data_IF_412925219299
#
_entry.id   IF_412925219299
#
_cell.length_a   1.000
_cell.length_b   1.000
_cell.length_c   1.000
_cell.angle_alpha   90.00
_cell.angle_beta   90.00
_cell.angle_gamma   90.00
#
_symmetry.space_group_name_H-M   'P 1'
#
loop_
_entity.id
_entity.type
_entity.pdbx_description
1 polymer ?
#
# COMPACT_ATOMS: atom_id res chain seq x y z
N UNK A 1 -29.15 21.10 -26.34
CA UNK A 1 -27.50 20.84 -26.09
C UNK A 1 -28.06 19.39 -25.07
N UNK A 2 -27.84 18.46 -24.98
CA UNK A 2 -28.30 17.54 -23.95
C UNK A 2 -26.87 17.34 -23.49
N UNK A 3 -26.83 17.87 -21.66
CA UNK A 3 -25.45 17.35 -21.03
C UNK A 3 -25.12 15.99 -21.19
N UNK A 4 -23.54 16.22 -21.63
CA UNK A 4 -22.84 14.68 -21.39
C UNK A 4 -23.39 14.36 -19.90
N UNK A 5 -23.76 13.51 -19.76
CA UNK A 5 -24.48 12.71 -18.41
C UNK A 5 -22.97 12.37 -17.30
N UNK A 6 -22.38 13.21 -16.86
CA UNK A 6 -21.32 12.51 -15.92
C UNK A 6 -21.21 10.99 -15.84
N UNK A 7 -20.43 10.68 -17.03
CA UNK A 7 -20.17 9.14 -16.73
C UNK A 7 -19.37 8.61 -15.95
N UNK A 8 -18.68 9.09 -15.03
CA UNK A 8 -17.34 9.31 -14.12
C UNK A 8 -17.58 7.99 -12.92
N UNK A 9 -18.69 7.08 -12.91
CA UNK A 9 -18.97 5.82 -12.16
C UNK A 9 -18.50 4.51 -13.23
N UNK A 10 -18.67 4.86 -14.86
CA UNK A 10 -18.27 3.46 -15.66
C UNK A 10 -17.41 3.47 -15.79
N UNK A 11 -16.00 4.13 -15.54
CA UNK A 11 -14.88 3.72 -15.62
C UNK A 11 -14.38 3.35 -14.14
N UNK A 12 -14.64 3.56 -13.14
CA UNK A 12 -13.94 3.27 -11.39
C UNK A 12 -13.86 2.10 -11.55
N UNK A 13 -13.09 1.32 -11.02
CA UNK A 13 -12.87 -0.76 -10.58
C UNK A 13 -13.12 -0.57 -8.85
N UNK A 14 -14.56 -0.92 -8.86
CA UNK A 14 -14.89 -1.72 -7.50
C UNK A 14 -14.16 -2.92 -7.17
N UNK A 15 -13.42 -2.94 -6.19
CA UNK A 15 -13.05 -4.45 -5.35
C UNK A 15 -13.12 -4.57 -4.13
N UNK A 16 -13.10 -5.52 -3.44
CA UNK A 16 -13.77 -6.07 -2.28
C UNK A 16 -11.85 -6.31 -1.60
N UNK A 17 -11.85 -5.69 -0.09
CA UNK A 17 -10.69 -6.08 0.31
C UNK A 17 -10.99 -6.33 1.79
N UNK A 18 -10.04 -6.75 2.39
CA UNK A 18 -10.10 -6.99 4.34
C UNK A 18 -9.50 -5.78 4.73
N UNK A 19 -9.61 -5.23 5.71
CA UNK A 19 -9.37 -4.53 6.48
C UNK A 19 -9.10 -5.37 8.06
N UNK A 20 -8.07 -5.64 8.55
CA UNK A 20 -7.37 -6.29 9.98
C UNK A 20 -7.17 -5.06 10.65
N UNK A 21 -7.46 -5.26 11.80
CA UNK A 21 -7.31 -3.60 12.91
C UNK A 21 -6.84 -4.30 14.33
N UNK A 22 -5.92 -4.41 14.76
CA UNK A 22 -5.50 -4.68 16.06
C UNK A 22 -4.32 -3.13 16.97
N UNK A 23 -4.84 -3.31 18.40
CA UNK A 23 -3.44 -2.52 19.19
C UNK A 23 -2.39 -3.31 19.62
N UNK A 24 -1.15 -2.58 19.36
CA UNK A 24 0.05 -3.06 19.79
C UNK A 24 0.66 -2.41 21.23
N UNK A 25 0.42 -2.74 22.15
CA UNK A 25 0.94 -2.21 23.43
C UNK A 25 2.68 -1.56 23.29
N UNK A 26 2.69 -0.39 23.45
CA UNK A 26 3.73 0.94 23.03
C UNK A 26 4.53 -0.12 24.87
N UNK A 27 4.28 -0.45 25.63
CA UNK A 27 5.45 -0.74 27.07
C UNK A 27 6.26 -1.53 26.62
N UNK A 28 6.75 -1.89 25.39
CA UNK A 28 7.83 -2.85 25.44
C UNK A 28 9.19 -2.01 24.45
N UNK A 29 8.46 -0.85 23.84
CA UNK A 29 9.80 -0.31 23.37
C UNK A 29 10.24 -0.69 21.73
N UNK A 30 9.85 -2.07 21.23
CA UNK A 30 10.36 -2.34 20.81
C UNK A 30 9.73 -2.27 19.17
N UNK A 31 8.84 -1.73 19.11
CA UNK A 31 8.23 -1.58 17.48
C UNK A 31 8.80 -0.41 16.65
N UNK A 32 9.29 -1.31 15.65
CA UNK A 32 9.88 -0.64 14.92
C UNK A 32 8.94 -0.08 13.79
N UNK A 33 8.44 0.47 13.85
CA UNK A 33 6.94 0.82 12.69
C UNK A 33 7.34 0.19 11.37
N UNK A 34 8.74 0.82 11.04
CA UNK A 34 9.33 0.85 9.30
C UNK A 34 9.69 -0.59 9.12
N UNK A 35 10.23 -1.27 9.46
CA UNK A 35 10.88 -2.78 9.49
C UNK A 35 9.04 -3.72 9.45
N UNK A 36 8.30 -3.23 10.30
CA UNK A 36 7.16 -4.33 10.57
C UNK A 36 6.52 -3.99 9.32
N UNK A 37 6.09 -2.36 9.11
CA UNK A 37 5.31 -2.30 7.85
C UNK A 37 6.17 -2.81 6.57
N UNK A 38 6.99 -2.76 6.31
CA UNK A 38 7.85 -2.95 5.32
C UNK A 38 7.61 -4.71 5.18
N UNK A 39 7.89 -5.46 6.00
CA UNK A 39 8.03 -6.80 6.65
C UNK A 39 6.03 -7.37 6.09
N UNK A 40 5.06 -6.70 6.33
CA UNK A 40 3.67 -7.34 6.40
C UNK A 40 3.36 -6.39 4.36
N UNK A 41 4.03 -5.61 3.96
CA UNK A 41 3.78 -4.85 3.10
C UNK A 41 4.43 -6.35 1.80
N UNK A 42 5.80 -6.86 2.04
CA UNK A 42 5.96 -8.20 1.66
C UNK A 42 5.50 -9.25 1.14
N UNK A 43 4.54 -9.23 2.06
CA UNK A 43 3.38 -10.26 2.42
C UNK A 43 2.12 -10.37 1.53
N UNK A 44 2.58 -9.08 0.73
CA UNK A 44 1.12 -9.08 -0.02
C UNK A 44 -0.06 -7.83 0.58
N UNK A 45 0.36 -7.78 1.96
CA UNK A 45 -0.92 -6.65 2.57
C UNK A 45 -0.43 -5.20 1.13
N UNK A 46 -1.23 -4.35 0.90
CA UNK A 46 -2.22 -3.40 0.13
C UNK A 46 -1.68 -2.30 0.42
N UNK A 47 -1.94 -2.21 2.14
CA UNK A 47 -1.83 -0.84 2.52
C UNK A 47 -1.37 -1.30 4.57
N UNK A 48 -0.74 -0.45 5.05
CA UNK A 48 -0.47 -0.54 6.83
C UNK A 48 -0.33 1.07 7.51
N UNK A 49 -1.17 0.87 8.02
CA UNK A 49 -1.59 2.55 8.60
C UNK A 49 -1.53 2.03 9.98
N UNK A 50 -0.72 3.15 11.14
CA UNK A 50 -0.57 2.82 12.42
C UNK A 50 -0.79 4.22 12.99
N UNK A 51 -1.54 4.53 14.06
CA UNK A 51 -2.20 5.64 14.65
C UNK A 51 -2.00 5.80 16.38
N UNK A 52 -1.43 6.81 17.03
CA UNK A 52 -1.43 6.46 18.39
C UNK A 52 -2.92 6.07 18.85
N UNK A 53 -2.90 5.92 20.14
CA UNK A 53 -3.94 5.34 20.77
C UNK A 53 -4.34 5.07 21.93
N UNK A 54 -5.01 5.50 22.80
CA UNK A 54 -4.99 4.98 24.36
C UNK A 54 -5.71 3.82 24.66
N UNK A 55 -6.08 3.24 25.27
CA UNK A 55 -6.51 1.79 25.60
C UNK A 55 -7.49 1.84 26.84
N UNK A 56 -8.57 0.62 27.03
CA UNK A 56 -9.86 1.21 28.46
C UNK A 56 -8.85 1.88 29.89
N UNK A 57 -7.18 1.30 30.46
CA UNK A 57 -6.94 1.47 31.37
C UNK A 57 -5.85 2.92 31.08
N UNK A 58 -5.72 4.02 30.09
CA UNK A 58 -5.35 4.40 29.68
C UNK A 58 -4.31 4.80 29.11
N UNK A 59 -3.13 3.00 29.20
CA UNK A 59 -2.23 3.20 28.19
C UNK A 59 -1.97 3.74 26.99
N UNK A 60 -1.26 4.12 26.26
CA UNK A 60 -0.84 4.40 24.95
C UNK A 60 0.13 3.22 24.32
N UNK A 61 -1.10 2.89 23.32
CA UNK A 61 -0.74 1.83 22.19
C UNK A 61 -0.72 2.35 20.87
N UNK A 62 -0.11 1.55 19.74
CA UNK A 62 -0.33 1.30 18.43
C UNK A 62 -1.56 1.09 18.32
N UNK A 63 -2.71 1.33 17.35
CA UNK A 63 -3.60 0.77 16.45
C UNK A 63 -3.04 0.49 15.14
N UNK A 64 -3.61 -0.14 14.73
CA UNK A 64 -2.79 -0.91 13.50
C UNK A 64 -4.04 -1.22 12.60
N UNK A 65 -3.95 -0.58 11.25
CA UNK A 65 -4.58 -1.09 10.27
C UNK A 65 -4.11 -1.78 8.96
N UNK A 66 -4.34 -2.92 8.79
CA UNK A 66 -3.60 -3.45 7.37
C UNK A 66 -4.80 -3.68 6.37
N UNK A 67 -4.86 -3.64 5.38
CA UNK A 67 -5.50 -3.73 3.92
C UNK A 67 -4.72 -4.84 3.11
N UNK A 68 -5.47 -5.81 2.69
CA UNK A 68 -5.65 -6.70 1.88
C UNK A 68 -6.45 -7.37 1.00
N UNK A 69 -5.77 -8.15 0.18
CA UNK A 69 -7.15 -8.83 -0.79
C UNK A 69 -7.84 -9.90 -0.27
N UNK A 70 -8.71 -10.44 -0.04
CA UNK A 70 -9.53 -11.65 0.48
C UNK A 70 -8.62 -13.36 0.58
N UNK A 71 -7.72 -13.66 -0.62
CA UNK A 71 -6.81 -14.41 -0.60
C UNK A 71 -5.90 -14.37 0.20
N UNK A 72 -5.28 -13.15 0.38
CA UNK A 72 -4.14 -13.16 1.34
C UNK A 72 -4.49 -13.04 2.77
N UNK A 73 -5.81 -12.93 2.95
CA UNK A 73 -5.95 -12.56 4.47
C UNK A 73 -5.14 -13.86 5.35
N UNK A 74 -5.55 -14.96 5.31
CA UNK A 74 -5.10 -15.70 6.34
C UNK A 74 -3.14 -15.95 5.83
N UNK A 75 -2.86 -15.49 5.03
CA UNK A 75 -1.35 -14.82 4.97
C UNK A 75 -0.82 -13.66 6.10
N UNK A 76 -1.88 -12.95 5.84
CA UNK A 76 -1.25 -11.79 6.27
C UNK A 76 -1.57 -11.88 7.75
N UNK A 77 -2.72 -12.41 8.37
CA UNK A 77 -3.21 -12.28 9.88
C UNK A 77 -2.62 -13.18 10.17
N UNK A 78 -1.53 -14.40 9.66
CA UNK A 78 -0.66 -15.28 10.55
C UNK A 78 0.67 -14.32 10.78
N UNK A 79 1.08 -13.55 9.69
CA UNK A 79 2.25 -12.60 9.97
C UNK A 79 2.24 -11.38 11.00
N UNK A 80 0.68 -11.01 10.95
CA UNK A 80 0.53 -9.98 11.98
C UNK A 80 0.58 -10.75 13.29
N UNK A 81 0.01 -12.15 13.20
CA UNK A 81 0.60 -12.59 14.57
C UNK A 81 1.96 -13.71 15.11
N UNK A 82 2.88 -13.29 14.10
CA UNK A 82 4.11 -13.68 14.33
C UNK A 82 4.93 -12.64 14.94
N UNK A 83 4.59 -10.95 14.21
CA UNK A 83 5.32 -10.22 14.31
C UNK A 83 4.35 -9.19 15.72
N UNK A 84 3.46 -9.77 16.34
CA UNK A 84 2.90 -9.15 16.98
C UNK A 84 2.63 -9.78 18.97
N UNK A 85 2.39 -9.18 19.55
CA UNK A 85 2.05 -10.16 21.03
C UNK A 85 0.45 -10.01 21.12
N UNK A 86 -0.22 -9.94 19.91
CA UNK A 86 -2.01 -9.67 20.38
C UNK A 86 -2.50 -11.12 20.39
N UNK A 87 -3.23 -11.23 20.99
CA UNK A 87 -4.14 -12.33 20.93
C UNK A 87 -5.09 -12.46 20.27
N UNK A 88 -5.74 -11.05 19.45
CA UNK A 88 -6.82 -11.45 18.41
C UNK A 88 -7.07 -10.09 17.97
N UNK A 89 -7.33 -10.22 16.04
CA UNK A 89 -7.31 -9.19 15.57
C UNK A 89 -9.08 -9.16 15.42
N UNK A 90 -9.56 -7.97 15.33
CA UNK A 90 -10.88 -7.48 14.05
C UNK A 90 -10.76 -6.89 12.74
N UNK A 91 -11.93 -7.71 12.08
CA UNK A 91 -11.57 -7.39 11.04
C UNK A 91 -12.97 -7.64 9.76
N UNK A 92 -13.13 -6.81 8.90
CA UNK A 92 -14.00 -6.97 7.62
C UNK A 92 -13.76 -6.68 6.46
N UNK A 93 -14.68 -7.29 5.47
CA UNK A 93 -14.35 -6.99 4.18
C UNK A 93 -15.23 -5.59 4.07
N UNK A 94 -14.62 -4.71 3.20
CA UNK A 94 -15.18 -3.66 2.55
C UNK A 94 -14.66 -2.98 1.20
N UNK A 95 -15.64 -2.52 1.02
CA UNK A 95 -15.76 -2.13 -0.82
C UNK A 95 -14.16 -1.03 -0.67
N UNK A 96 -13.33 -1.29 -1.51
CA UNK A 96 -12.55 -0.38 -2.26
C UNK A 96 -13.06 0.33 -3.73
N UNK A 97 -12.98 1.62 -4.09
CA UNK A 97 -13.44 1.91 -5.36
C UNK A 97 -11.73 2.90 -5.87
N UNK A 98 -11.44 2.04 -6.84
CA UNK A 98 -10.27 2.59 -7.97
C UNK A 98 -10.57 3.14 -8.93
N UNK A 99 -9.31 4.37 -9.30
CA UNK A 99 -9.10 4.55 -10.52
C UNK A 99 -8.55 3.43 -11.73
N UNK A 100 -8.82 3.28 -12.75
CA UNK A 100 -8.66 2.38 -13.95
C UNK A 100 -7.01 2.73 -13.86
N UNK A 101 -6.22 1.77 -14.04
CA UNK A 101 -4.78 2.06 -13.96
C UNK A 101 -4.26 0.81 -15.09
N UNK A 102 -3.06 0.93 -15.63
CA UNK A 102 -2.25 0.42 -16.50
C UNK A 102 -1.05 0.25 -16.10
N UNK A 103 -0.75 -0.72 -15.81
CA UNK A 103 1.28 -1.37 -15.90
C UNK A 103 1.66 -1.16 -16.98
N UNK A 104 2.95 0.06 -17.20
CA UNK A 104 3.70 -0.44 -18.27
C UNK A 104 5.07 -0.87 -17.68
N UNK A 105 5.94 -1.40 -18.40
CA UNK A 105 7.07 -2.19 -18.29
C UNK A 105 8.11 -0.76 -18.68
N UNK A 106 8.79 0.08 -18.38
CA UNK A 106 9.77 0.83 -18.53
C UNK A 106 11.28 -0.13 -18.41
N UNK A 107 11.72 -0.71 -20.08
CA UNK A 107 12.85 -1.16 -20.00
C UNK A 107 14.35 0.08 -19.95
N UNK A 108 15.10 -0.05 -18.83
CA UNK A 108 16.01 0.29 -18.98
C UNK A 108 17.11 -0.02 -19.04
N UNK A 109 18.47 0.79 -18.73
CA UNK A 109 20.25 0.30 -19.20
C UNK A 109 20.27 -0.57 -17.51
N UNK A 110 19.47 -0.12 -16.38
CA UNK A 110 19.32 -0.47 -15.01
C UNK A 110 18.54 -1.55 -14.42
N UNK A 111 17.75 -1.62 -15.69
CA UNK A 111 16.48 -2.62 -15.07
C UNK A 111 15.36 -2.19 -15.49
N UNK A 112 14.28 -3.28 -15.30
CA UNK A 112 12.87 -2.82 -15.59
C UNK A 112 12.12 -1.95 -14.49
N UNK A 113 11.80 -1.12 -14.75
CA UNK A 113 10.53 -0.04 -14.09
C UNK A 113 9.55 -0.38 -14.49
N UNK A 114 8.64 -0.54 -13.30
CA UNK A 114 6.71 -0.48 -13.65
C UNK A 114 6.40 1.22 -13.46
N UNK A 115 5.68 1.86 -14.47
CA UNK A 115 4.85 2.93 -14.44
C UNK A 115 3.35 2.48 -14.36
N UNK A 116 3.00 3.09 -13.39
CA UNK A 116 1.75 3.28 -13.34
C UNK A 116 0.37 4.28 -13.87
N UNK A 117 0.16 4.18 -15.09
CA UNK A 117 -0.59 5.30 -15.42
C UNK A 117 -2.17 5.36 -15.18
N UNK A 118 -2.40 6.03 -14.38
CA UNK A 118 -3.83 6.13 -14.03
C UNK A 118 -5.31 7.06 -14.81
N UNK A 119 -5.82 6.61 -14.93
CA UNK A 119 -6.35 7.57 -15.67
C UNK A 119 -7.61 8.36 -14.90
N UNK A 120 -7.59 9.46 -14.90
CA UNK A 120 -8.24 10.39 -13.89
C UNK A 120 -9.64 10.24 -14.50
N UNK A 121 -10.85 11.05 -13.60
CA UNK A 121 -12.45 11.14 -13.84
C UNK A 121 -12.27 11.97 -15.06
N UNK A 122 -11.39 13.11 -15.45
CA UNK A 122 -11.18 14.27 -16.51
C UNK A 122 -10.71 13.07 -17.90
N UNK A 123 -10.39 12.17 -17.94
CA UNK A 123 -9.84 11.27 -19.15
C UNK A 123 -8.33 11.75 -18.73
N UNK A 124 -7.76 12.73 -18.30
CA UNK A 124 -6.60 12.92 -18.55
C UNK A 124 -5.37 11.74 -17.54
N UNK A 125 -4.25 11.40 -17.98
CA UNK A 125 -3.97 10.07 -17.63
C UNK A 125 -2.62 10.77 -16.70
N UNK A 126 -2.15 10.46 -15.48
CA UNK A 126 -1.18 10.67 -14.66
C UNK A 126 -0.30 9.31 -14.74
N UNK A 127 1.29 9.53 -15.02
CA UNK A 127 2.24 8.37 -14.91
C UNK A 127 2.78 8.75 -13.10
N UNK A 128 2.79 7.40 -12.80
CA UNK A 128 3.54 7.35 -11.48
C UNK A 128 4.43 6.50 -11.38
N UNK A 129 5.29 6.54 -10.92
CA UNK A 129 6.55 5.89 -10.60
C UNK A 129 6.19 4.93 -9.67
N UNK A 130 6.52 3.77 -9.52
CA UNK A 130 6.90 3.30 -7.66
C UNK A 130 8.09 3.74 -7.42
N UNK A 131 7.98 4.67 -6.14
CA UNK A 131 9.42 5.40 -5.18
C UNK A 131 10.19 3.80 -4.63
N UNK A 132 9.68 2.87 -4.35
CA UNK A 132 10.33 1.88 -3.86
C UNK A 132 11.20 1.15 -4.97
N UNK A 133 10.85 1.24 -5.81
CA UNK A 133 11.58 0.36 -6.88
C UNK A 133 12.76 1.05 -7.89
N UNK A 134 12.40 2.87 -7.85
CA UNK A 134 13.49 3.68 -8.23
C UNK A 134 14.66 3.98 -7.09
N UNK A 135 14.22 3.21 -5.83
CA UNK A 135 15.62 3.23 -4.94
C UNK A 135 16.12 2.24 -4.98
N UNK A 136 15.43 1.42 -4.98
CA UNK A 136 16.03 -0.19 -5.03
C UNK A 136 17.01 -0.38 -6.32
N UNK A 137 16.85 -0.05 -8.03
CA UNK A 137 17.22 0.24 -8.45
C UNK A 137 18.98 1.36 -8.73
N UNK A 138 18.36 2.27 -8.44
CA UNK A 138 19.01 3.25 -7.60
C UNK A 138 20.18 3.12 -6.91
N UNK A 139 20.15 2.51 -5.71
CA UNK A 139 21.01 1.67 -5.10
C UNK A 139 21.70 0.38 -5.55
N UNK A 140 21.18 -0.98 -6.13
CA UNK A 140 21.95 -1.54 -6.96
C UNK A 140 23.20 -1.70 -7.92
N UNK A 141 22.46 -0.11 -8.53
CA UNK A 141 22.98 0.55 -9.90
C UNK A 141 24.49 1.58 -9.25
N UNK A 142 24.27 1.10 -8.21
CA UNK A 142 24.71 2.50 -7.46
C UNK A 142 25.37 4.09 -8.25
N UNK A 143 23.58 4.65 -8.17
CA UNK A 143 23.57 5.66 -9.20
C UNK A 143 22.66 6.23 -8.49
N UNK A 144 22.40 7.66 -8.51
CA UNK A 144 21.22 8.88 -8.46
C UNK A 144 19.90 8.26 -8.92
N UNK A 145 19.04 8.99 -7.71
CA UNK A 145 17.50 8.87 -8.71
C UNK A 145 17.24 9.91 -9.69
N UNK A 146 18.22 11.10 -9.79
CA UNK A 146 17.89 11.79 -10.49
C UNK A 146 18.80 11.29 -12.18
N UNK A 147 19.60 10.72 -11.88
CA UNK A 147 20.03 10.07 -13.07
C UNK A 147 19.53 8.53 -13.69
N UNK A 148 18.37 7.95 -12.61
CA UNK A 148 17.81 6.95 -13.02
C UNK A 148 16.49 7.31 -13.66
N UNK A 149 16.15 8.78 -13.50
CA UNK A 149 14.98 9.42 -14.07
C UNK A 149 15.46 9.78 -15.21
N UNK A 150 16.58 11.01 -15.45
CA UNK A 150 16.96 10.87 -16.70
C UNK A 150 17.26 9.40 -17.67
N UNK A 151 17.33 8.63 -17.67
CA UNK A 151 17.49 7.19 -18.42
C UNK A 151 16.16 6.84 -18.72
N UNK A 152 14.87 7.78 -18.30
CA UNK A 152 13.35 7.22 -18.95
C UNK A 152 12.74 8.42 -19.80
N UNK A 153 13.30 7.36 -20.72
CA UNK A 153 12.27 8.09 -21.98
C UNK A 153 11.21 8.20 -22.18
#
# INVERSE_FOLDING_TARGET
>A
MVSKKDNFNQELKEEVVVSIKYNIDHSNGEFEGNAFINHILTKGALDVSVELTLLENGDQAFKVEVLCYPEKFGLVSKELFIQSSTKGMKYAQINRLKLPMEIKEIHTKFGVIQQKNVTLPSGKIISVLEKSILQELAQKNNISIEELKQSIK
#
